data_IF_241187211806
#
_entry.id   IF_241187211806
#
_cell.length_a   1.000
_cell.length_b   1.000
_cell.length_c   1.000
_cell.angle_alpha   90.00
_cell.angle_beta   90.00
_cell.angle_gamma   90.00
#
_symmetry.space_group_name_H-M   'P 1'
#
loop_
_entity.id
_entity.type
_entity.pdbx_description
1 polymer ?
#
# COMPACT_ATOMS: atom_id res chain seq x y z
N UNK A 1 -18.11 -0.43 41.88
CA UNK A 1 -18.87 1.01 40.93
C UNK A 1 -18.03 1.60 40.87
N UNK A 2 -16.78 2.01 41.02
CA UNK A 2 -15.37 3.20 40.51
C UNK A 2 -15.02 2.71 39.23
N UNK A 3 -14.90 0.97 38.96
CA UNK A 3 -13.99 0.89 37.87
C UNK A 3 -14.66 0.36 36.92
N UNK A 4 -16.01 0.61 36.57
CA UNK A 4 -16.72 0.46 35.42
C UNK A 4 -17.22 1.78 34.56
N UNK A 5 -17.03 2.99 35.18
CA UNK A 5 -16.98 4.62 34.83
C UNK A 5 -15.88 4.52 34.26
N UNK A 6 -14.84 4.41 34.50
CA UNK A 6 -13.41 4.38 34.14
C UNK A 6 -13.69 3.74 32.62
N UNK A 7 -14.08 2.41 32.57
CA UNK A 7 -13.82 1.88 31.11
C UNK A 7 -14.81 2.19 30.48
N UNK A 8 -16.03 3.00 30.44
CA UNK A 8 -16.79 3.26 29.75
C UNK A 8 -16.19 4.85 29.16
N UNK A 9 -15.66 5.09 30.31
CA UNK A 9 -14.34 6.70 29.59
C UNK A 9 -13.84 6.23 28.60
N UNK A 10 -13.08 4.94 28.87
CA UNK A 10 -12.00 4.19 27.89
C UNK A 10 -12.78 4.29 27.06
N UNK A 11 -13.60 3.82 26.34
CA UNK A 11 -14.31 3.12 25.39
C UNK A 11 -14.94 4.35 24.47
N UNK A 12 -15.53 5.36 24.99
CA UNK A 12 -15.87 6.51 24.95
C UNK A 12 -14.68 7.27 23.79
N UNK A 13 -13.39 7.44 24.01
CA UNK A 13 -11.94 7.67 24.00
C UNK A 13 -11.82 6.84 22.52
N UNK A 14 -11.69 5.26 22.82
CA UNK A 14 -11.40 4.94 21.79
C UNK A 14 -12.11 4.75 20.11
N UNK A 15 -13.50 5.05 20.35
CA UNK A 15 -14.65 5.62 19.24
C UNK A 15 -14.66 7.04 18.54
N UNK A 16 -14.11 7.91 19.48
CA UNK A 16 -14.08 9.22 18.82
C UNK A 16 -12.64 9.32 17.84
N UNK A 17 -11.76 8.80 17.96
CA UNK A 17 -10.27 8.96 17.16
C UNK A 17 -11.09 8.11 15.99
N UNK A 18 -11.69 6.79 15.83
CA UNK A 18 -11.97 6.35 15.01
C UNK A 18 -13.16 6.70 14.05
N UNK A 19 -13.26 7.68 13.51
CA UNK A 19 -14.14 8.41 12.50
C UNK A 19 -13.38 9.78 11.74
N UNK A 20 -11.88 9.47 11.65
CA UNK A 20 -12.11 10.74 10.67
C UNK A 20 -12.27 9.77 9.19
N UNK A 21 -13.60 10.24 8.71
CA UNK A 21 -13.67 9.80 7.20
C UNK A 21 -12.88 10.43 6.08
N UNK A 22 -11.89 9.19 5.41
CA UNK A 22 -11.15 9.46 4.82
C UNK A 22 -11.36 10.46 3.80
N UNK A 23 -11.24 11.83 3.90
CA UNK A 23 -11.01 13.02 2.99
C UNK A 23 -10.03 13.14 2.29
N UNK A 24 -9.55 12.68 0.74
CA UNK A 24 -8.50 13.07 0.38
C UNK A 24 -7.92 14.07 0.69
N UNK A 25 -6.25 14.47 0.65
CA UNK A 25 -5.77 15.73 1.51
C UNK A 25 -6.41 16.61 0.23
N UNK A 26 -6.42 16.50 -0.89
CA UNK A 26 -6.97 17.30 -1.96
C UNK A 26 -7.79 17.06 -2.88
N UNK A 27 -8.18 17.86 -3.35
CA UNK A 27 -9.81 17.51 -4.42
C UNK A 27 -8.74 17.11 -6.03
N UNK A 28 -9.76 16.85 -6.59
CA UNK A 28 -9.08 16.35 -8.35
C UNK A 28 -8.34 17.58 -8.97
N UNK A 29 -9.22 18.79 -8.65
CA UNK A 29 -8.30 20.03 -9.52
C UNK A 29 -7.40 20.56 -8.95
N UNK A 30 -6.85 20.58 -7.37
CA UNK A 30 -6.00 20.54 -6.86
C UNK A 30 -4.63 20.07 -6.80
N UNK A 31 -4.96 18.37 -7.34
CA UNK A 31 -4.31 17.35 -7.94
C UNK A 31 -3.35 17.35 -9.17
N UNK A 32 -4.67 18.20 -10.23
CA UNK A 32 -4.35 18.47 -11.25
C UNK A 32 -3.33 19.50 -11.81
N UNK A 33 -2.91 20.37 -10.74
CA UNK A 33 -2.21 21.48 -10.35
C UNK A 33 -0.84 20.69 -10.46
N UNK A 34 -0.66 19.81 -9.44
CA UNK A 34 0.86 19.69 -8.94
C UNK A 34 1.90 18.91 -10.23
N UNK A 35 2.44 19.52 -10.41
CA UNK A 35 3.18 18.99 -11.59
C UNK A 35 3.99 17.72 -11.89
N UNK A 36 3.88 16.93 -12.30
CA UNK A 36 3.88 15.62 -12.92
C UNK A 36 5.88 15.48 -12.27
N UNK A 37 5.89 14.25 -11.52
CA UNK A 37 7.44 14.44 -11.75
C UNK A 37 8.17 13.95 -13.10
N UNK A 38 9.40 15.05 -12.72
CA UNK A 38 10.27 14.95 -14.20
C UNK A 38 10.96 13.73 -14.26
N UNK A 39 10.70 12.63 -15.51
CA UNK A 39 11.18 11.90 -15.78
C UNK A 39 11.84 11.75 -16.83
N UNK A 40 12.54 12.75 -17.31
CA UNK A 40 13.92 12.95 -18.42
C UNK A 40 15.00 13.07 -17.47
N UNK A 41 16.18 12.43 -17.88
CA UNK A 41 17.64 12.41 -17.25
C UNK A 41 17.01 11.82 -16.01
N UNK A 42 16.41 11.38 -15.44
CA UNK A 42 16.88 10.12 -14.57
C UNK A 42 17.71 9.14 -15.26
N UNK A 43 18.55 8.59 -14.41
CA UNK A 43 19.37 7.55 -14.37
C UNK A 43 18.45 6.14 -14.85
N UNK A 44 18.70 4.90 -15.74
CA UNK A 44 18.40 3.81 -16.05
C UNK A 44 18.21 3.33 -14.19
N UNK A 45 16.36 3.05 -14.27
CA UNK A 45 16.32 2.60 -12.96
C UNK A 45 17.04 1.34 -12.85
N UNK A 46 18.26 1.27 -12.01
CA UNK A 46 18.86 0.33 -10.98
C UNK A 46 17.87 -0.44 -10.37
N UNK A 47 16.83 -1.50 -10.75
CA UNK A 47 15.99 -1.89 -10.52
C UNK A 47 17.08 -3.02 -9.63
N UNK A 48 16.32 -2.86 -8.00
CA UNK A 48 16.58 -3.19 -6.86
C UNK A 48 16.72 -2.71 -5.54
N UNK A 49 15.24 -2.92 -5.00
CA UNK A 49 14.99 -2.71 -3.53
C UNK A 49 15.88 -3.43 -3.04
N UNK A 50 16.29 -3.91 -2.07
CA UNK A 50 17.17 -5.30 -1.45
C UNK A 50 16.61 -4.46 0.08
N UNK A 51 15.81 -5.25 0.66
CA UNK A 51 15.55 -5.23 1.89
C UNK A 51 16.76 -5.95 3.07
N UNK A 52 17.38 -5.60 3.36
CA UNK A 52 18.40 -6.08 4.71
C UNK A 52 17.48 -6.53 6.12
N UNK A 53 17.52 -7.67 5.99
CA UNK A 53 16.73 -8.18 7.45
C UNK A 53 17.56 -8.89 8.10
N UNK A 54 18.43 -8.44 9.50
CA UNK A 54 19.35 -8.95 10.41
C UNK A 54 20.72 -8.98 9.04
N UNK A 55 20.61 -10.60 8.95
CA UNK A 55 22.17 -10.76 8.15
C UNK A 55 22.05 -11.30 6.99
N UNK A 56 20.78 -11.30 6.03
CA UNK A 56 19.83 -11.73 5.17
C UNK A 56 19.19 -10.58 3.96
N UNK A 57 20.22 -10.50 3.18
CA UNK A 57 20.12 -9.70 2.02
C UNK A 57 18.71 -10.36 1.10
N UNK A 58 17.62 -9.72 1.23
CA UNK A 58 16.39 -9.91 0.57
C UNK A 58 16.02 -9.36 -0.73
N UNK A 59 16.62 -10.45 -1.99
CA UNK A 59 16.42 -9.72 -3.40
C UNK A 59 14.58 -9.07 -3.65
N UNK A 60 14.25 -8.10 -4.29
CA UNK A 60 13.17 -8.33 -5.15
C UNK A 60 12.57 -9.11 -5.99
N UNK A 61 13.57 -9.93 -6.56
CA UNK A 61 13.23 -11.15 -7.09
C UNK A 61 12.70 -12.40 -6.03
N UNK A 62 13.12 -12.61 -5.31
CA UNK A 62 13.11 -13.60 -3.86
C UNK A 62 11.63 -13.26 -3.20
N UNK A 63 11.37 -11.48 -3.35
CA UNK A 63 9.63 -11.42 -3.06
C UNK A 63 8.92 -11.63 -3.73
N UNK A 64 9.49 -11.27 -5.32
CA UNK A 64 8.34 -11.96 -6.74
C UNK A 64 8.01 -12.88 -6.60
N UNK A 65 8.65 -14.01 -6.43
CA UNK A 65 9.35 -15.54 -6.85
C UNK A 65 8.05 -16.11 -5.09
N UNK A 66 8.78 -15.73 -4.19
CA UNK A 66 8.04 -15.98 -3.07
C UNK A 66 6.29 -16.47 -2.92
N UNK A 67 6.57 -17.45 -2.15
CA UNK A 67 4.98 -18.04 -2.32
C UNK A 67 3.72 -17.72 -1.01
N UNK A 68 2.62 -17.61 -1.77
CA UNK A 68 1.92 -16.87 -0.58
C UNK A 68 0.42 -17.60 -0.53
N UNK A 69 -0.46 -17.72 0.16
CA UNK A 69 -1.39 -18.71 0.51
C UNK A 69 -2.38 -17.37 -0.35
N UNK A 70 -3.27 -17.87 -0.80
CA UNK A 70 -4.77 -17.17 -1.41
C UNK A 70 -5.61 -17.13 -0.99
N UNK A 71 -6.85 -16.16 -0.69
CA UNK A 71 -7.90 -16.73 0.17
C UNK A 71 -8.83 -17.90 0.05
N UNK A 72 -8.59 -18.97 -1.10
CA UNK A 72 -8.91 -19.66 -1.79
C UNK A 72 -7.90 -21.00 -1.11
N UNK A 73 -7.36 -20.33 -0.69
CA UNK A 73 -6.04 -21.99 0.15
C UNK A 73 -4.94 -22.03 -0.41
N UNK A 74 -4.77 -21.63 -1.78
CA UNK A 74 -3.84 -22.56 -2.85
C UNK A 74 -2.45 -21.64 -2.88
N UNK A 75 -1.37 -22.25 -2.88
CA UNK A 75 0.11 -21.81 -2.86
C UNK A 75 0.65 -21.51 -4.31
N UNK A 76 0.64 -20.12 -5.00
CA UNK A 76 1.31 -19.42 -5.86
C UNK A 76 2.23 -18.34 -5.52
N UNK A 77 3.11 -18.04 -6.42
CA UNK A 77 3.89 -17.06 -5.92
C UNK A 77 3.34 -16.11 -6.10
N UNK A 78 4.08 -14.80 -5.40
CA UNK A 78 3.33 -13.37 -4.80
C UNK A 78 2.74 -13.02 -6.39
N UNK A 79 3.56 -13.22 -7.59
CA UNK A 79 3.67 -11.98 -8.81
C UNK A 79 2.21 -12.73 -9.71
N UNK A 80 2.12 -14.23 -9.34
CA UNK A 80 0.32 -14.50 -9.95
C UNK A 80 -0.53 -14.04 -9.63
N UNK A 81 -0.26 -13.77 -8.32
CA UNK A 81 -1.70 -13.14 -7.58
C UNK A 81 -1.43 -11.56 -7.92
N UNK A 82 -0.88 -10.99 -7.99
CA UNK A 82 -1.00 -9.50 -8.28
C UNK A 82 -1.15 -9.06 -9.35
N UNK A 83 -0.41 -10.10 -10.76
CA UNK A 83 -0.65 -9.84 -12.03
C UNK A 83 -2.28 -9.40 -12.48
N UNK A 84 -3.09 -10.14 -11.96
CA UNK A 84 -4.11 -9.68 -12.73
C UNK A 84 -4.77 -8.38 -12.38
N UNK A 85 -4.10 -7.78 -11.19
CA UNK A 85 -4.51 -6.67 -10.17
C UNK A 85 -4.17 -5.51 -11.11
N UNK A 86 -2.25 -5.86 -11.25
CA UNK A 86 -1.49 -4.67 -12.09
C UNK A 86 -2.21 -4.66 -13.89
N UNK A 87 -2.54 -6.13 -14.64
CA UNK A 87 -2.99 -6.01 -15.59
C UNK A 87 -4.44 -5.39 -16.04
N UNK A 88 -5.54 -5.29 -14.28
CA UNK A 88 -6.46 -4.57 -14.27
C UNK A 88 -6.59 -3.17 -14.42
N UNK A 89 -5.78 -2.40 -14.05
CA UNK A 89 -5.30 -1.43 -14.03
C UNK A 89 -5.08 -0.60 -15.47
N UNK A 90 -5.70 -0.57 -16.52
CA UNK A 90 -6.27 -0.19 -17.75
C UNK A 90 -5.22 0.87 -17.66
N UNK A 91 -3.84 0.94 -18.62
CA UNK A 91 -3.49 2.04 -18.60
C UNK A 91 -4.06 3.50 -19.09
N UNK A 92 -4.86 3.36 -19.76
CA UNK A 92 -6.25 4.27 -20.11
C UNK A 92 -6.57 5.11 -18.82
N UNK A 93 -6.55 4.78 -17.37
CA UNK A 93 -6.86 5.54 -16.47
C UNK A 93 -5.63 7.09 -16.87
N UNK A 94 -4.59 6.52 -16.74
CA UNK A 94 -3.27 7.45 -16.92
C UNK A 94 -2.77 7.53 -17.70
N UNK A 95 -3.58 7.75 -19.06
CA UNK A 95 -3.19 8.61 -21.02
C UNK A 95 -4.18 9.54 -20.47
N UNK A 96 -4.01 10.57 -20.43
CA UNK A 96 -4.65 12.25 -21.23
C UNK A 96 -5.50 12.08 -22.46
#
# INVERSE_FOLDING_TARGET
MRNCAFLTVLVLLLTYGCGGGSKPKFTEEELALIPLAQREGLPETSGGFVLAVGDKTITADEVIESPIITPDGAIVPLIEYFRPIAQKNDFEQFRE
#
